data_IF_423995068127
#
_entry.id   IF_423995068127
#
_cell.length_a   1.000
_cell.length_b   1.000
_cell.length_c   1.000
_cell.angle_alpha   90.00
_cell.angle_beta   90.00
_cell.angle_gamma   90.00
#
_symmetry.space_group_name_H-M   'P 1'
#
loop_
_entity.id
_entity.type
_entity.pdbx_description
1 polymer ?
#
# COMPACT_ATOMS: atom_id res chain seq x y z
N UNK A 1 -2.29 -3.66 -19.37
CA UNK A 1 -2.98 -4.32 -18.46
C UNK A 1 -2.14 -4.57 -17.84
N UNK A 2 -2.43 -4.94 -16.21
CA UNK A 2 -1.58 -4.93 -14.83
C UNK A 2 -1.95 -6.69 -14.90
N UNK A 3 -1.01 -7.43 -14.84
CA UNK A 3 -0.80 -8.76 -14.89
C UNK A 3 -1.17 -9.24 -13.35
N UNK A 4 -1.36 -8.79 -12.15
CA UNK A 4 -1.09 -9.23 -11.22
C UNK A 4 -2.64 -9.36 -10.28
N UNK A 5 -3.78 -8.71 -11.45
CA UNK A 5 -4.94 -9.13 -11.44
C UNK A 5 -5.40 -10.42 -10.93
N UNK A 6 -6.51 -10.17 -9.64
CA UNK A 6 -6.49 -11.77 -9.26
C UNK A 6 -5.50 -11.93 -8.33
N UNK A 7 -4.04 -11.50 -8.35
CA UNK A 7 -3.39 -12.29 -6.82
C UNK A 7 -3.40 -11.32 -5.82
N UNK A 8 -2.17 -11.72 -5.14
CA UNK A 8 -2.81 -10.85 -3.74
C UNK A 8 -0.64 -11.07 -3.56
N UNK A 9 -0.36 -9.76 -2.94
CA UNK A 9 1.45 -9.33 -2.65
C UNK A 9 1.01 -9.74 -1.09
N UNK A 10 1.90 -10.21 -0.21
CA UNK A 10 1.93 -9.66 0.80
C UNK A 10 3.22 -8.60 1.37
N UNK A 11 3.42 -7.68 2.21
CA UNK A 11 4.15 -6.47 1.69
C UNK A 11 4.15 -5.85 3.49
N UNK A 12 5.54 -6.33 3.65
CA UNK A 12 5.57 -6.05 5.46
C UNK A 12 7.03 -5.14 5.17
N UNK A 13 6.90 -3.83 5.95
CA UNK A 13 7.39 -2.54 5.91
C UNK A 13 8.48 -2.81 7.28
N UNK A 14 9.73 -2.22 6.98
CA UNK A 14 10.73 -1.75 8.06
C UNK A 14 10.19 -1.11 9.50
N UNK A 15 9.04 -0.29 9.47
CA UNK A 15 8.49 0.07 10.55
C UNK A 15 7.47 -0.55 11.12
N UNK A 16 7.35 -1.63 11.17
CA UNK A 16 6.17 -2.67 11.91
C UNK A 16 4.80 -3.22 11.33
N UNK A 17 4.68 -1.74 10.23
CA UNK A 17 3.61 -2.59 9.01
C UNK A 17 3.35 -3.78 8.67
N UNK A 18 2.51 -4.29 8.27
CA UNK A 18 2.11 -5.79 7.33
C UNK A 18 0.96 -6.30 6.89
N UNK A 19 1.15 -6.11 6.04
CA UNK A 19 -0.22 -6.29 5.09
C UNK A 19 -0.22 -7.69 3.68
N UNK A 20 -1.52 -8.28 3.35
CA UNK A 20 -1.67 -8.66 2.32
C UNK A 20 -2.42 -7.42 1.61
N UNK A 21 -2.29 -7.27 0.24
CA UNK A 21 -3.09 -6.32 -1.34
C UNK A 21 -3.38 -7.03 -1.71
N UNK A 22 -4.52 -7.49 -2.05
CA UNK A 22 -5.38 -8.56 -2.97
C UNK A 22 -5.79 -7.59 -4.62
N UNK A 23 -5.29 -7.64 -5.67
CA UNK A 23 -5.55 -6.67 -6.92
C UNK A 23 -7.19 -7.34 -6.73
N UNK A 24 -8.34 -6.97 -7.10
CA UNK A 24 -9.39 -7.61 -7.18
C UNK A 24 -9.65 -7.12 -8.67
N UNK A 25 -9.51 -6.14 -9.44
CA UNK A 25 -9.31 -5.57 -10.92
C UNK A 25 -8.43 -4.64 -11.58
N UNK A 26 -8.55 -4.17 -12.46
CA UNK A 26 -7.38 -3.49 -13.04
C UNK A 26 -7.40 -2.51 -12.03
N UNK A 27 -8.11 -1.33 -11.31
CA UNK A 27 -8.05 -0.33 -10.00
C UNK A 27 -8.92 -0.76 -8.98
N UNK A 28 -9.14 -1.53 -8.71
CA UNK A 28 -9.58 -2.09 -7.09
C UNK A 28 -8.38 -3.10 -6.64
N UNK A 29 -8.28 -2.82 -5.26
CA UNK A 29 -7.47 -3.51 -4.31
C UNK A 29 -8.11 -4.04 -3.18
N UNK A 30 -8.31 -4.44 -2.52
CA UNK A 30 -8.01 -4.93 -1.06
C UNK A 30 -7.08 -5.01 -0.18
N UNK A 31 -6.65 -3.94 1.08
CA UNK A 31 -5.78 -4.46 1.73
C UNK A 31 -6.18 -5.01 2.83
N UNK A 32 -5.38 -5.83 3.65
CA UNK A 32 -5.51 -6.50 5.07
C UNK A 32 -4.53 -6.52 5.62
N UNK A 33 -5.14 -5.58 7.27
CA UNK A 33 -3.01 -5.75 7.75
C UNK A 33 -3.27 -7.49 8.34
N UNK A 34 -2.18 -7.89 8.67
CA UNK A 34 -1.94 -9.26 8.85
C UNK A 34 -0.93 -9.09 10.48
N UNK A 35 -0.61 -7.92 10.96
CA UNK A 35 -0.62 -7.48 12.75
C UNK A 35 -2.14 -7.52 13.32
N UNK A 36 -2.13 -7.81 14.36
CA UNK A 36 -3.31 -8.09 15.59
C UNK A 36 -3.03 -6.32 15.98
N UNK A 37 -4.15 -5.25 15.61
CA UNK A 37 -4.29 -4.79 16.42
C UNK A 37 -4.97 -5.02 17.51
N UNK A 38 -4.63 -4.03 18.87
CA UNK A 38 -5.42 -4.23 20.01
C UNK A 38 -6.55 -3.48 20.12
N UNK A 39 -6.98 -2.83 18.79
CA UNK A 39 -7.95 -1.41 19.34
C UNK A 39 -9.17 -2.16 18.36
N UNK A 40 -9.46 -3.49 17.64
CA UNK A 40 -10.51 -4.14 17.05
C UNK A 40 -11.00 -3.62 16.11
N UNK A 41 -10.28 -2.87 15.24
CA UNK A 41 -10.97 -2.26 14.43
C UNK A 41 -10.84 -2.66 13.35
N UNK A 42 -12.13 -2.61 11.70
CA UNK A 42 -11.24 -3.80 10.85
C UNK A 42 -10.21 -3.14 10.27
N UNK A 43 -8.87 -4.28 10.42
CA UNK A 43 -8.31 -4.41 9.51
C UNK A 43 -7.72 -4.75 8.14
N UNK A 44 -8.78 -3.92 7.56
CA UNK A 44 -9.29 -4.66 5.67
C UNK A 44 -9.67 -3.03 5.57
N UNK A 45 -9.76 -2.74 4.05
CA UNK A 45 -9.87 -1.84 3.10
C UNK A 45 -9.99 -2.31 1.81
N UNK A 46 -11.48 -1.26 1.02
CA UNK A 46 -11.42 -1.63 -0.38
C UNK A 46 -11.12 -0.62 -1.32
N UNK A 47 -10.24 -0.06 -1.84
CA UNK A 47 -9.51 1.27 -2.73
C UNK A 47 -9.48 1.45 -3.92
N UNK A 48 -9.76 2.25 -4.62
CA UNK A 48 -9.78 2.57 -6.21
C UNK A 48 -8.28 3.16 -5.66
N UNK A 49 -7.52 1.93 -6.86
CA UNK A 49 -6.29 2.73 -6.99
C UNK A 49 -5.55 3.12 -8.13
N UNK A 50 -4.50 3.42 -8.47
CA UNK A 50 -3.84 4.58 -9.69
C UNK A 50 -2.42 3.45 -10.04
N UNK A 51 -2.19 3.22 -11.38
CA UNK A 51 -1.22 2.12 -11.54
C UNK A 51 -0.10 3.06 -12.31
N UNK A 52 0.82 3.00 -12.71
CA UNK A 52 1.79 3.59 -13.36
C UNK A 52 2.88 2.06 -13.85
N UNK A 53 3.26 1.80 -14.28
CA UNK A 53 4.26 0.85 -15.22
C UNK A 53 5.58 1.75 -15.40
N UNK A 54 6.45 1.60 -14.19
CA UNK A 54 8.05 1.94 -14.35
C UNK A 54 9.02 0.96 -15.20
N UNK A 55 8.23 0.24 -15.38
CA UNK A 55 9.38 -1.17 -15.61
C UNK A 55 8.75 -2.24 -15.88
N UNK A 56 8.96 -3.10 -16.36
CA UNK A 56 9.15 -4.73 -16.27
C UNK A 56 7.99 -5.10 -15.35
N UNK A 57 8.77 -5.05 -14.16
CA UNK A 57 8.67 -5.75 -12.83
C UNK A 57 8.48 -4.71 -11.75
N UNK A 58 8.20 -3.11 -12.55
CA UNK A 58 8.37 -2.49 -11.42
C UNK A 58 6.90 -1.41 -11.54
N UNK A 59 6.40 -0.86 -10.34
CA UNK A 59 5.16 -0.48 -10.74
C UNK A 59 5.33 0.64 -9.39
N UNK A 60 4.49 1.89 -9.85
CA UNK A 60 4.29 3.06 -8.59
C UNK A 60 2.69 2.64 -8.83
N UNK A 61 2.31 2.74 -7.42
CA UNK A 61 0.50 2.31 -6.65
C UNK A 61 0.26 3.24 -5.96
N UNK A 62 -0.71 3.90 -6.46
CA UNK A 62 -1.33 4.87 -5.20
C UNK A 62 -2.53 5.05 -5.11
N UNK A 63 -3.02 5.57 -3.75
CA UNK A 63 -4.35 5.63 -3.49
C UNK A 63 -4.99 6.46 -2.49
N UNK A 64 -6.13 6.86 -1.87
CA UNK A 64 -6.32 7.61 -1.34
C UNK A 64 -7.61 6.65 -0.15
N UNK A 65 -7.65 6.46 0.71
CA UNK A 65 -8.25 6.03 1.51
C UNK A 65 -9.43 6.64 2.35
N UNK A 66 -10.58 6.06 3.06
CA UNK A 66 -12.23 6.83 3.02
C UNK A 66 -11.19 7.86 4.53
N UNK A 67 -10.63 7.39 4.97
CA UNK A 67 -9.94 8.14 5.75
C UNK A 67 -9.42 9.24 5.74
N UNK A 68 -9.12 9.88 4.14
CA UNK A 68 -8.15 10.94 3.82
C UNK A 68 -6.55 10.36 3.79
N UNK A 69 -6.22 8.98 4.28
CA UNK A 69 -4.59 8.84 4.37
C UNK A 69 -4.38 8.54 3.05
N UNK A 70 -2.97 9.56 2.66
CA UNK A 70 -2.88 8.85 1.17
C UNK A 70 -1.82 7.68 0.80
N UNK A 71 -1.85 7.19 0.43
CA UNK A 71 -0.75 5.64 0.19
C UNK A 71 0.19 6.16 -1.17
N UNK A 72 1.38 6.50 -1.35
CA UNK A 72 2.15 6.07 -2.83
C UNK A 72 2.71 5.11 -2.32
N UNK A 73 3.29 4.03 -3.28
CA UNK A 73 4.01 2.99 -3.30
C UNK A 73 4.76 2.62 -4.64
N UNK A 74 6.29 2.57 -4.59
CA UNK A 74 6.79 1.70 -5.34
C UNK A 74 7.35 0.39 -5.07
N UNK A 75 6.48 -0.20 -6.14
CA UNK A 75 7.31 -1.97 -6.04
C UNK A 75 7.98 -2.67 -6.58
N UNK A 76 9.53 -3.22 -6.88
CA UNK A 76 9.76 -3.43 -7.34
C UNK A 76 9.81 -5.24 -7.36
N UNK A 77 8.76 -5.93 -8.11
CA UNK A 77 8.49 -7.22 -7.73
C UNK A 77 10.10 -8.56 -8.06
N UNK A 78 10.95 -7.74 -9.19
CA UNK A 78 11.77 -8.76 -9.72
C UNK A 78 13.11 -8.47 -8.52
N UNK A 79 12.95 -7.94 -7.41
CA UNK A 79 13.73 -8.05 -5.91
C UNK A 79 13.06 -8.26 -5.27
N UNK A 80 11.78 -7.86 -4.84
CA UNK A 80 11.44 -8.44 -3.77
C UNK A 80 10.97 -6.60 -2.72
N UNK A 81 11.02 -5.65 -3.65
CA UNK A 81 11.70 -4.40 -2.48
C UNK A 81 10.13 -3.66 -2.86
N UNK A 82 9.89 -2.95 -1.81
CA UNK A 82 9.21 -2.29 -1.94
C UNK A 82 9.21 -0.94 -1.37
N UNK A 83 8.75 0.50 -1.58
CA UNK A 83 8.84 1.78 -0.90
C UNK A 83 7.98 2.59 -0.74
N UNK A 84 7.47 2.96 0.21
CA UNK A 84 5.80 3.89 0.34
C UNK A 84 6.26 5.19 1.27
N UNK A 85 5.56 5.94 0.58
CA UNK A 85 5.25 7.31 1.29
C UNK A 85 3.62 7.44 1.35
N UNK A 86 3.19 7.35 2.88
CA UNK A 86 2.22 7.58 3.38
C UNK A 86 1.95 8.88 3.77
N UNK A 87 0.54 9.44 3.83
CA UNK A 87 0.44 11.19 4.34
C UNK A 87 -1.25 11.01 5.06
N UNK A 88 -1.33 11.63 6.38
CA UNK A 88 -2.98 11.93 6.79
C UNK A 88 -2.66 13.17 7.00
N UNK A 89 -3.72 13.83 7.27
CA UNK A 89 -4.37 14.56 7.96
C UNK A 89 -3.69 14.92 9.67
N UNK A 90 -2.67 16.04 10.05
CA UNK A 90 -2.39 16.30 11.15
C UNK A 90 -1.82 17.79 10.93
N UNK A 91 -2.69 18.35 11.60
CA UNK A 91 -3.16 19.84 11.88
C UNK A 91 -1.93 20.60 12.26
N UNK A 92 -1.10 20.18 13.64
CA UNK A 92 0.21 20.64 14.01
C UNK A 92 1.70 19.96 12.84
N UNK A 93 1.51 19.14 11.98
CA UNK A 93 2.36 19.11 11.10
C UNK A 93 2.79 19.86 10.22
N UNK A 94 3.61 20.41 9.62
CA UNK A 94 3.68 21.18 8.07
C UNK A 94 3.01 20.49 6.66
N UNK A 95 1.98 21.78 6.51
CA UNK A 95 1.03 21.48 6.08
C UNK A 95 0.09 20.89 6.02
N UNK A 96 -0.45 20.93 7.18
CA UNK A 96 -1.33 20.13 8.16
C UNK A 96 -1.82 18.34 7.51
N UNK A 97 -0.16 17.88 7.39
CA UNK A 97 -0.25 16.91 6.86
C UNK A 97 1.05 15.67 7.76
N UNK A 98 0.55 14.90 8.57
CA UNK A 98 1.92 14.00 8.84
C UNK A 98 2.76 13.22 7.54
N UNK A 99 3.71 12.56 7.85
CA UNK A 99 4.38 11.85 6.95
C UNK A 99 4.98 10.80 7.58
N UNK A 100 4.60 9.91 6.55
CA UNK A 100 5.69 8.19 6.59
C UNK A 100 6.18 7.89 5.89
N UNK A 101 7.64 7.81 5.16
CA UNK A 101 8.24 7.20 4.33
C UNK A 101 8.95 5.86 5.17
N UNK A 102 8.50 4.52 4.45
CA UNK A 102 8.83 3.55 5.11
C UNK A 102 9.46 2.47 3.50
N UNK A 103 10.07 1.32 3.83
CA UNK A 103 10.32 0.59 2.86
C UNK A 103 10.65 -0.85 3.63
N UNK A 104 10.49 -1.68 2.86
CA UNK A 104 10.55 -2.86 2.82
C UNK A 104 10.34 -4.00 2.22
N UNK A 105 9.59 -5.11 1.56
CA UNK A 105 9.82 -6.31 1.24
C UNK A 105 8.12 -6.60 1.12
N UNK A 106 7.88 -6.63 -0.65
CA UNK A 106 6.69 -7.35 -1.32
C UNK A 106 6.77 -8.67 -1.88
N UNK A 107 6.17 -9.76 -1.12
CA UNK A 107 6.57 -11.05 -1.61
C UNK A 107 4.95 -11.49 -2.51
N UNK A 108 4.83 -12.15 -4.04
CA UNK A 108 3.45 -12.76 -4.64
C UNK A 108 3.14 -13.82 -3.82
N UNK A 109 2.07 -13.76 -3.65
CA UNK A 109 0.78 -14.76 -2.47
C UNK A 109 0.71 -16.26 -3.70
#
# INVERSE_FOLDING_TARGET
>A
MFKYVGRALEVEYTTGYHFKIEYLTENTMRWTSLKERTDGLPMVGEETFYLHALGEEIFAINWVEDTGTVVSQTLDLAKGDVYAFMTWNDPEARGGRAVLAHNGTAKLL
#
